data_IF_876509582925
#
_entry.id   IF_876509582925
#
_cell.length_a   1.000
_cell.length_b   1.000
_cell.length_c   1.000
_cell.angle_alpha   90.00
_cell.angle_beta   90.00
_cell.angle_gamma   90.00
#
_symmetry.space_group_name_H-M   'P 1'
#
loop_
_entity.id
_entity.type
_entity.pdbx_description
1 polymer ?
#
# COMPACT_ATOMS: atom_id res chain seq x y z
N UNK A 1 15.02 -17.30 2.25
CA UNK A 1 14.64 -17.10 3.65
C UNK A 1 12.92 -16.72 3.17
N UNK A 2 12.35 -15.89 2.83
CA UNK A 2 10.57 -16.10 2.74
C UNK A 2 10.42 -17.13 2.25
N UNK A 3 11.29 -17.38 0.61
CA UNK A 3 10.12 -18.77 0.34
C UNK A 3 10.79 -20.04 1.14
N UNK A 4 11.62 -20.03 1.28
CA UNK A 4 11.97 -21.30 2.32
C UNK A 4 10.70 -21.84 3.56
N UNK A 5 10.32 -20.09 3.99
CA UNK A 5 8.84 -19.92 5.19
C UNK A 5 7.88 -20.21 5.10
N UNK A 6 7.63 -19.77 3.43
CA UNK A 6 6.12 -20.39 2.95
C UNK A 6 6.27 -21.58 2.23
N UNK A 7 6.80 -22.28 2.15
CA UNK A 7 7.40 -23.50 1.82
C UNK A 7 6.93 -24.58 2.80
N UNK A 8 7.81 -24.21 4.20
CA UNK A 8 7.27 -25.27 4.89
C UNK A 8 6.12 -25.02 6.16
N UNK A 9 4.82 -23.71 5.22
CA UNK A 9 3.51 -23.59 5.82
C UNK A 9 3.35 -22.18 6.30
N UNK A 10 4.20 -21.27 6.87
CA UNK A 10 4.21 -20.20 6.75
C UNK A 10 2.82 -19.75 6.06
N UNK A 11 1.72 -19.16 7.27
CA UNK A 11 0.91 -18.34 6.21
C UNK A 11 1.09 -16.85 5.97
N UNK A 12 0.83 -16.88 4.55
CA UNK A 12 1.15 -15.45 4.16
C UNK A 12 0.46 -14.55 4.70
N UNK A 13 -0.96 -14.41 4.75
CA UNK A 13 -1.92 -13.73 5.45
C UNK A 13 -1.71 -13.25 6.83
N UNK A 14 -0.47 -14.11 7.40
CA UNK A 14 -0.65 -13.92 9.29
C UNK A 14 -0.31 -12.28 9.25
N UNK A 15 -1.04 -11.91 10.12
CA UNK A 15 -0.92 -10.46 10.62
C UNK A 15 -0.75 -10.29 12.37
N UNK A 16 -0.11 -9.39 11.96
CA UNK A 16 0.50 -8.59 13.19
C UNK A 16 2.10 -8.19 13.49
N UNK A 17 2.79 -7.30 14.40
CA UNK A 17 3.65 -6.43 14.37
C UNK A 17 3.48 -5.30 13.62
N UNK A 18 4.23 -4.43 13.58
CA UNK A 18 4.80 -2.86 13.24
C UNK A 18 3.86 -2.74 12.15
N UNK A 19 4.20 -3.32 11.04
CA UNK A 19 3.96 -3.11 9.35
C UNK A 19 2.44 -4.19 9.45
N UNK A 20 1.69 -4.62 10.03
CA UNK A 20 0.32 -5.28 10.21
C UNK A 20 0.65 -6.78 9.21
N UNK A 21 1.48 -6.90 8.21
CA UNK A 21 1.64 -8.64 7.66
C UNK A 21 2.87 -8.20 6.83
N UNK A 22 3.09 -9.48 6.22
CA UNK A 22 4.25 -9.83 5.48
C UNK A 22 4.42 -9.18 4.10
N UNK A 23 3.72 -8.49 3.13
CA UNK A 23 3.13 -8.06 2.55
C UNK A 23 2.92 -6.39 2.53
N UNK A 24 2.83 -5.94 3.64
CA UNK A 24 2.88 -4.79 3.78
C UNK A 24 4.52 -4.39 4.70
N UNK A 25 4.87 -5.09 5.36
CA UNK A 25 6.46 -4.93 5.08
C UNK A 25 7.50 -5.03 4.37
N UNK A 26 7.11 -6.22 3.80
CA UNK A 26 8.20 -5.85 2.38
C UNK A 26 8.08 -4.10 1.73
N UNK A 27 6.97 -3.95 1.15
CA UNK A 27 6.44 -2.72 0.72
C UNK A 27 7.44 -1.89 1.22
N UNK A 28 7.15 -1.37 2.81
CA UNK A 28 7.93 -0.62 3.52
C UNK A 28 9.46 -0.78 3.25
N UNK A 29 9.98 -1.48 3.25
CA UNK A 29 11.21 -2.04 3.13
C UNK A 29 11.89 -1.77 1.40
N UNK A 30 10.89 -1.65 0.71
CA UNK A 30 11.13 -1.23 -0.60
C UNK A 30 11.83 -2.91 -1.19
N UNK A 31 11.30 -3.55 -0.85
CA UNK A 31 11.56 -5.02 -1.40
C UNK A 31 10.69 -5.85 -2.42
N UNK A 32 10.82 -5.16 -3.65
CA UNK A 32 9.83 -5.36 -4.81
C UNK A 32 9.58 -6.97 -5.07
N UNK A 33 11.16 -7.87 -5.00
CA UNK A 33 11.40 -9.50 -5.43
C UNK A 33 10.58 -10.04 -4.47
N UNK A 34 10.30 -9.36 -3.09
CA UNK A 34 9.76 -10.78 -1.68
C UNK A 34 7.68 -9.55 -2.34
N UNK A 35 7.56 -8.97 -2.58
CA UNK A 35 6.38 -8.28 -2.60
C UNK A 35 5.72 -9.40 -4.08
N UNK A 36 6.47 -9.33 -5.39
CA UNK A 36 5.86 -9.89 -6.28
C UNK A 36 5.62 -11.68 -5.83
N UNK A 37 6.40 -12.19 -5.29
CA UNK A 37 6.76 -13.68 -4.65
C UNK A 37 5.54 -13.98 -3.41
N UNK A 38 5.36 -12.54 -2.51
CA UNK A 38 3.93 -12.61 -1.62
C UNK A 38 2.59 -12.97 -2.20
N UNK A 39 2.53 -11.95 -2.87
CA UNK A 39 1.69 -11.56 -4.67
C UNK A 39 1.44 -13.03 -4.88
N UNK A 40 2.64 -13.65 -5.58
CA UNK A 40 1.85 -14.71 -6.30
C UNK A 40 1.48 -15.61 -5.36
N UNK A 41 1.93 -16.10 -4.13
CA UNK A 41 1.46 -16.75 -3.28
C UNK A 41 0.41 -16.23 -2.08
N UNK A 42 -0.73 -15.47 -2.98
CA UNK A 42 -2.00 -15.22 -2.27
C UNK A 42 -2.11 -14.35 -1.21
N UNK A 43 -1.01 -13.11 -1.16
CA UNK A 43 -0.99 -12.30 0.24
C UNK A 43 -2.16 -11.51 -0.31
N UNK A 44 -3.23 -11.45 0.66
CA UNK A 44 -4.31 -10.34 0.70
C UNK A 44 -3.97 -9.00 0.70
N UNK A 45 -4.35 -8.64 -1.00
CA UNK A 45 -4.01 -7.15 -1.19
C UNK A 45 -4.90 -6.08 -0.35
N UNK A 46 -5.92 -6.62 0.35
CA UNK A 46 -6.88 -5.48 0.79
C UNK A 46 -6.53 -5.45 2.58
N UNK A 47 -5.92 -6.68 3.20
CA UNK A 47 -5.18 -6.12 4.53
C UNK A 47 -5.21 -5.55 5.01
N UNK A 48 -5.82 -5.14 6.18
CA UNK A 48 -5.78 -3.64 6.72
C UNK A 48 -5.15 -3.97 8.29
N UNK A 49 -4.05 -3.27 8.30
CA UNK A 49 -3.35 -3.51 9.58
C UNK A 49 -2.20 -2.32 9.60
N UNK A 50 -1.02 -2.75 10.84
CA UNK A 50 0.15 -1.68 10.59
C UNK A 50 0.28 -0.42 10.22
N UNK A 51 1.18 0.40 10.68
CA UNK A 51 1.54 1.39 10.41
C UNK A 51 0.91 2.31 9.25
N UNK A 52 1.49 1.58 7.78
CA UNK A 52 0.61 2.00 6.44
C UNK A 52 -0.45 2.05 6.55
N UNK A 53 -1.33 1.04 7.11
CA UNK A 53 -2.43 1.05 7.07
C UNK A 53 -3.18 -0.28 6.49
N UNK A 54 -2.49 -0.14 4.44
CA UNK A 54 -2.51 -1.39 3.96
C UNK A 54 -1.92 -1.28 2.67
N UNK A 55 -1.57 -2.18 1.91
CA UNK A 55 -0.47 -2.81 0.86
C UNK A 55 -0.72 -0.94 -0.38
N UNK A 56 -1.65 -1.17 -0.53
CA UNK A 56 -2.08 -0.06 -1.14
C UNK A 56 -0.97 1.64 -0.93
N UNK A 57 -1.66 1.74 0.19
CA UNK A 57 -0.86 3.05 0.72
C UNK A 57 0.49 2.87 1.32
N UNK A 58 1.36 1.57 1.36
CA UNK A 58 2.30 0.99 1.96
C UNK A 58 3.19 1.36 0.25
N UNK A 59 2.59 0.81 -0.37
CA UNK A 59 3.10 0.99 -2.09
C UNK A 59 3.26 2.62 -2.20
N UNK A 60 2.40 2.86 -2.17
CA UNK A 60 1.79 4.79 -2.39
C UNK A 60 3.21 5.41 -1.96
N UNK A 61 2.86 5.21 -0.40
CA UNK A 61 4.33 6.14 0.48
C UNK A 61 5.90 5.53 -0.20
N UNK A 62 6.03 4.51 -0.52
CA UNK A 62 7.40 4.26 -0.82
C UNK A 62 7.47 4.31 -2.53
N UNK A 63 6.86 5.14 -2.88
CA UNK A 63 7.18 5.62 -4.33
C UNK A 63 6.98 4.31 -5.46
N UNK A 64 6.24 2.99 -4.96
CA UNK A 64 5.86 1.94 -5.77
C UNK A 64 5.59 1.96 -7.04
N UNK A 65 5.70 2.81 -8.07
CA UNK A 65 4.52 2.76 -9.08
C UNK A 65 4.20 1.13 -9.89
N UNK A 66 5.08 0.27 -10.35
CA UNK A 66 4.69 -0.54 -10.61
C UNK A 66 4.13 -1.83 -9.56
N UNK A 67 4.08 -1.76 -8.60
CA UNK A 67 3.50 -2.23 -7.46
C UNK A 67 2.40 -1.75 -7.45
N UNK A 68 1.64 -0.85 -7.09
CA UNK A 68 0.51 0.27 -7.21
C UNK A 68 -0.40 -0.69 -8.18
N UNK A 69 -0.01 -0.48 -9.48
CA UNK A 69 -0.39 -0.95 -10.56
C UNK A 69 -0.96 -2.56 -10.53
N UNK A 70 -0.24 -3.54 -10.15
CA UNK A 70 0.06 -4.71 -9.39
C UNK A 70 -1.12 -4.72 -8.85
N UNK A 71 -0.99 -4.22 -7.17
CA UNK A 71 -2.24 -4.41 -6.37
C UNK A 71 -3.85 -4.08 -6.93
N UNK A 72 -3.64 -2.71 -7.46
CA UNK A 72 -4.96 -2.33 -8.33
C UNK A 72 -5.71 -3.45 -9.52
N UNK A 73 -4.74 -4.51 -10.08
CA UNK A 73 -4.91 -4.93 -11.16
C UNK A 73 -5.40 -6.50 -10.29
N UNK A 74 -4.88 -6.88 -9.11
CA UNK A 74 -5.23 -7.78 -7.91
C UNK A 74 -6.42 -7.44 -7.17
N UNK A 75 -7.73 -6.22 -7.41
CA UNK A 75 -8.32 -5.55 -6.65
C UNK A 75 -8.28 -5.03 -5.45
N UNK A 76 -7.10 -4.99 -5.31
CA UNK A 76 -6.81 -3.62 -4.06
C UNK A 76 -8.01 -2.40 -4.37
N UNK A 77 -8.69 -2.27 -3.30
CA UNK A 77 -9.45 -1.28 -2.82
C UNK A 77 -8.69 0.27 -2.88
N UNK A 78 -9.24 0.65 -4.05
CA UNK A 78 -8.12 2.21 -4.45
C UNK A 78 -9.09 3.07 -3.07
N UNK A 79 -9.86 3.09 -2.39
CA UNK A 79 -10.31 3.61 -1.64
C UNK A 79 -10.00 3.66 -0.06
N UNK A 80 -9.76 2.53 -0.25
CA UNK A 80 -9.74 1.97 1.49
C UNK A 80 -8.49 2.57 2.45
N UNK A 81 -9.31 3.14 3.30
CA UNK A 81 -8.93 4.09 4.62
C UNK A 81 -8.34 3.48 5.41
N UNK A 82 -6.85 3.90 5.58
CA UNK A 82 -5.60 3.57 6.52
C UNK A 82 -6.26 4.02 7.96
N UNK A 83 -4.68 3.69 9.00
CA UNK A 83 -4.88 4.90 10.15
C UNK A 83 -4.29 5.89 9.54
N UNK A 84 -3.26 6.19 10.03
CA UNK A 84 -2.45 7.42 10.03
C UNK A 84 -2.58 8.24 8.98
N UNK A 85 -2.46 7.82 7.95
CA UNK A 85 -2.15 8.10 6.52
C UNK A 85 -3.20 8.06 5.44
N UNK A 86 -4.75 8.16 6.11
CA UNK A 86 -5.91 8.66 4.89
C UNK A 86 -5.86 7.03 3.94
N UNK A 87 -5.90 8.24 2.39
CA UNK A 87 -5.91 6.72 1.32
C UNK A 87 -4.74 6.79 0.89
N UNK A 88 -4.33 6.04 -0.33
CA UNK A 88 -3.34 5.85 -1.11
C UNK A 88 -2.87 7.16 -2.11
N UNK A 89 -4.03 7.95 -1.93
CA UNK A 89 -4.11 9.19 -2.57
C UNK A 89 -3.61 9.93 -1.96
N UNK A 90 -3.80 10.53 -0.69
CA UNK A 90 -2.89 11.27 0.54
C UNK A 90 -1.41 10.59 0.77
N UNK A 91 -1.20 9.27 0.38
CA UNK A 91 0.09 8.76 1.19
C UNK A 91 0.72 8.82 -0.08
N UNK A 92 0.74 8.87 -1.61
CA UNK A 92 1.10 9.26 -2.52
C UNK A 92 1.37 10.71 -2.60
N UNK A 93 0.71 11.98 -2.38
CA UNK A 93 0.69 13.26 -2.32
C UNK A 93 1.57 13.42 -0.99
N UNK A 94 1.41 13.54 0.19
CA UNK A 94 1.97 13.81 1.53
C UNK A 94 3.82 13.43 1.19
N UNK A 95 4.19 12.31 0.37
CA UNK A 95 5.21 12.12 0.19
C UNK A 95 6.09 13.04 -0.94
N UNK A 96 5.15 13.63 -1.80
CA UNK A 96 6.02 14.42 -2.35
C UNK A 96 6.01 13.82 -3.52
N UNK A 97 6.30 12.76 -3.82
CA UNK A 97 7.27 11.91 -4.59
C UNK A 97 6.67 10.93 -5.95
N UNK A 98 5.26 10.99 -6.11
CA UNK A 98 5.46 10.84 -7.88
C UNK A 98 4.10 11.09 -7.89
N UNK A 99 4.00 12.03 -9.36
CA UNK A 99 2.94 12.01 -10.07
C UNK A 99 2.79 11.32 -10.91
N UNK A 100 3.56 10.23 -11.09
CA UNK A 100 3.08 8.57 -11.77
C UNK A 100 2.03 8.23 -11.22
N UNK A 101 1.89 7.87 -9.14
CA UNK A 101 1.17 7.34 -8.86
C UNK A 101 0.25 7.78 -8.72
N UNK A 102 -0.35 9.12 -8.23
CA UNK A 102 -1.18 10.23 -7.89
C UNK A 102 -2.17 10.24 -9.49
N UNK A 103 -1.39 10.08 -10.64
CA UNK A 103 -2.01 10.54 -12.00
C UNK A 103 -2.32 8.77 -12.11
N UNK A 104 -2.14 8.00 -11.63
CA UNK A 104 -2.25 6.18 -11.86
C UNK A 104 -3.59 6.54 -10.68
N UNK A 105 -3.70 6.69 -9.84
CA UNK A 105 -4.67 6.62 -8.63
C UNK A 105 -5.88 7.14 -8.90
N UNK A 106 -6.01 8.47 -9.62
CA UNK A 106 -7.22 9.21 -10.00
C UNK A 106 -7.51 8.69 -11.68
N UNK A 107 -6.58 8.13 -12.07
CA UNK A 107 -7.34 7.62 -13.26
C UNK A 107 -8.05 6.58 -13.43
N UNK A 108 -7.98 5.90 -12.43
CA UNK A 108 -8.58 4.49 -11.39
C UNK A 108 -9.72 4.85 -10.38
N UNK A 109 -10.15 6.18 -10.65
CA UNK A 109 -11.10 6.89 -9.93
C UNK A 109 -10.84 6.89 -8.37
N UNK A 110 -9.68 7.17 -7.44
CA UNK A 110 -9.12 7.60 -6.16
C UNK A 110 -10.03 8.56 -5.83
N UNK A 111 -10.93 9.21 -4.89
CA UNK A 111 -11.76 9.46 -4.41
C UNK A 111 -10.45 10.90 -3.82
N UNK A 112 -10.59 12.04 -4.80
CA UNK A 112 -10.13 13.39 -4.33
C UNK A 112 -10.28 14.16 -3.08
N UNK A 113 -11.45 13.85 -3.06
CA UNK A 113 -12.18 14.35 -1.55
C UNK A 113 -11.79 13.76 -0.60
N UNK A 114 -11.25 12.67 -0.13
CA UNK A 114 -11.46 11.25 0.34
C UNK A 114 -10.70 12.49 1.65
N UNK A 115 -11.38 12.41 2.94
CA UNK A 115 -10.83 12.42 4.21
C UNK A 115 -10.07 11.54 4.91
N UNK A 116 -9.11 12.47 5.37
CA UNK A 116 -7.56 11.63 6.49
C UNK A 116 -6.67 12.19 6.73
N UNK A 117 -5.98 11.06 6.85
CA UNK A 117 -4.33 11.50 7.31
C UNK A 117 -4.38 13.01 7.75
N UNK A 118 -2.58 13.37 8.59
CA UNK A 118 -2.74 14.04 9.23
C UNK A 118 -3.16 15.80 9.04
N UNK A 119 -3.16 15.89 7.21
CA UNK A 119 -3.59 17.09 6.88
C UNK A 119 -5.12 17.42 6.45
N UNK A 120 -5.61 16.20 6.60
CA UNK A 120 -6.71 16.38 6.39
C UNK A 120 -7.79 15.77 4.98
N UNK A 121 -6.84 16.11 3.95
CA UNK A 121 -7.03 15.41 2.77
C UNK A 121 -5.89 15.31 1.65
N UNK A 122 -5.90 14.75 0.53
CA UNK A 122 -4.45 14.55 -0.55
C UNK A 122 -4.07 16.36 -0.90
N UNK A 123 -5.47 16.96 -1.00
CA UNK A 123 -5.05 18.09 -1.72
C UNK A 123 -3.77 19.24 -0.43
N UNK A 124 -4.75 18.97 0.70
CA UNK A 124 -3.88 20.23 1.82
C UNK A 124 -2.64 19.04 2.02
N UNK A 125 -2.12 18.15 2.26
CA UNK A 125 -1.21 17.17 1.97
C UNK A 125 0.02 17.51 1.26
N UNK A 126 -0.53 17.91 -0.35
CA UNK A 126 0.34 17.97 -0.71
C UNK A 126 0.99 19.67 -1.44
N UNK A 127 0.31 20.50 -0.43
CA UNK A 127 0.62 21.83 -0.34
C UNK A 127 1.20 21.99 1.37
N UNK A 128 1.27 21.13 2.22
CA UNK A 128 2.22 21.34 3.14
C UNK A 128 3.72 21.15 3.07
#
# INVERSE_FOLDING_TARGET
IVEQLLSKGADVNAQGGLYGNALQAALAGGHDKIVKQLLSKGADVNAQGGFCGNALQAASTGGHDKIVEQLLSKGADINAQGRKYGNALYAASAEGHDKIIVQQLLSKGADVNAQGGKYGNALYAASA
#
